data_IF_531416940125
#
_entry.id   IF_531416940125
#
_cell.length_a   1.000
_cell.length_b   1.000
_cell.length_c   1.000
_cell.angle_alpha   90.00
_cell.angle_beta   90.00
_cell.angle_gamma   90.00
#
_symmetry.space_group_name_H-M   'P 1'
#
loop_
_entity.id
_entity.type
_entity.pdbx_description
1 polymer ?
#
# COMPACT_ATOMS: atom_id res chain seq x y z
N UNK A 1 3.71 -53.04 38.76
CA UNK A 1 3.46 -53.04 37.26
C UNK A 1 3.31 -51.29 37.06
N UNK A 2 4.44 -50.73 36.67
CA UNK A 2 4.25 -49.50 35.97
C UNK A 2 2.65 -49.08 35.28
N UNK A 3 2.38 -47.61 35.51
CA UNK A 3 1.68 -46.85 34.32
C UNK A 3 1.17 -45.69 35.24
N UNK A 4 2.12 -44.64 35.04
CA UNK A 4 2.09 -42.86 34.20
C UNK A 4 1.04 -42.21 35.19
N UNK A 5 1.66 -41.52 35.96
CA UNK A 5 0.87 -40.15 35.70
C UNK A 5 0.37 -39.29 34.65
N UNK A 6 -0.63 -38.72 34.71
CA UNK A 6 -2.03 -38.35 34.00
C UNK A 6 -2.18 -36.72 34.95
N UNK A 7 -0.95 -36.14 35.13
CA UNK A 7 -1.19 -34.46 34.74
C UNK A 7 -1.85 -34.13 33.50
N UNK A 8 -3.45 -33.62 33.94
CA UNK A 8 -3.80 -33.22 32.99
C UNK A 8 -4.32 -31.69 33.25
N UNK A 9 -3.93 -30.79 33.44
CA UNK A 9 -3.62 -29.42 33.88
C UNK A 9 -4.09 -28.65 32.20
N UNK A 10 -5.43 -28.91 32.33
CA UNK A 10 -5.92 -28.07 30.66
C UNK A 10 -5.96 -26.85 30.98
N UNK A 11 -4.36 -26.88 30.32
CA UNK A 11 -3.90 -25.20 30.27
C UNK A 11 -4.84 -24.82 28.64
N UNK A 12 -5.81 -23.80 28.92
CA UNK A 12 -6.41 -23.35 27.74
C UNK A 12 -5.47 -22.09 27.80
N UNK A 13 -4.58 -22.51 26.71
CA UNK A 13 -3.76 -21.64 25.86
C UNK A 13 -4.45 -20.49 25.46
N UNK A 14 -4.85 -19.22 25.80
CA UNK A 14 -5.75 -18.12 25.12
C UNK A 14 -4.65 -17.85 23.69
N UNK A 15 -4.90 -18.22 23.10
CA UNK A 15 -4.05 -17.96 21.58
C UNK A 15 -4.57 -16.58 21.25
N UNK A 16 -3.71 -15.34 21.78
CA UNK A 16 -3.87 -14.00 21.50
C UNK A 16 -3.35 -14.13 20.23
N UNK A 17 -4.66 -14.24 19.11
CA UNK A 17 -4.94 -13.51 17.66
C UNK A 17 -4.62 -12.16 17.74
N UNK A 18 -3.77 -12.01 17.68
CA UNK A 18 -2.64 -10.24 17.27
C UNK A 18 -3.90 -9.98 15.73
N UNK A 19 -4.99 -9.55 16.37
CA UNK A 19 -5.43 -8.99 14.45
C UNK A 19 -4.20 -8.62 13.65
N UNK A 20 -3.25 -8.31 13.26
CA UNK A 20 -2.50 -7.64 12.49
C UNK A 20 -3.31 -7.63 11.34
N UNK A 21 -4.39 -6.69 11.11
CA UNK A 21 -4.62 -6.55 10.02
C UNK A 21 -4.08 -6.27 8.89
N UNK A 22 -3.63 -7.58 8.00
CA UNK A 22 -2.96 -7.23 6.78
C UNK A 22 -3.81 -6.53 6.04
N UNK A 23 -3.43 -4.79 5.93
CA UNK A 23 -4.17 -3.96 5.29
C UNK A 23 -3.90 -4.22 3.71
N UNK A 24 -4.69 -5.15 3.52
CA UNK A 24 -3.68 -5.52 2.00
C UNK A 24 -3.31 -4.32 0.57
N UNK A 25 -2.67 -4.60 0.18
CA UNK A 25 -2.12 -4.30 -1.42
C UNK A 25 -3.20 -3.83 -2.55
N UNK A 26 -4.61 -2.93 -1.76
CA UNK A 26 -5.57 -2.71 -2.41
C UNK A 26 -5.68 -2.72 -4.11
N UNK A 27 -4.16 -1.71 -4.28
CA UNK A 27 -4.30 -1.39 -5.50
C UNK A 27 -2.84 -1.30 -5.83
N UNK A 28 -2.16 -2.00 -5.66
CA UNK A 28 -0.79 -2.61 -6.21
C UNK A 28 -0.80 -3.73 -7.32
N UNK A 29 -1.63 -4.28 -7.47
CA UNK A 29 -1.93 -5.21 -8.83
C UNK A 29 -3.38 -4.73 -9.31
N UNK A 30 -3.18 -4.04 -10.39
CA UNK A 30 -4.14 -3.01 -11.12
C UNK A 30 -4.45 -3.46 -12.89
N UNK A 31 -5.62 -3.00 -12.96
CA UNK A 31 -5.57 -3.29 -14.81
C UNK A 31 -4.46 -2.96 -15.96
N UNK A 32 -4.38 -3.23 -16.93
CA UNK A 32 -3.28 -2.20 -17.72
C UNK A 32 -3.97 -0.57 -17.65
N UNK A 33 -5.35 -0.58 -18.10
CA UNK A 33 -5.50 0.35 -18.22
C UNK A 33 -5.27 1.58 -17.15
N UNK A 34 -5.60 1.24 -15.63
CA UNK A 34 -4.96 2.21 -14.46
C UNK A 34 -3.95 2.46 -14.42
N UNK A 35 -3.22 1.19 -14.56
CA UNK A 35 -1.56 1.29 -14.59
C UNK A 35 -0.79 2.32 -15.39
N UNK A 36 -1.30 2.43 -16.37
CA UNK A 36 -0.94 3.37 -17.82
C UNK A 36 -1.57 4.56 -17.43
N UNK A 37 -2.41 4.76 -16.97
CA UNK A 37 -3.30 6.07 -16.40
C UNK A 37 -2.72 6.77 -14.73
N UNK A 38 -2.49 6.04 -14.04
CA UNK A 38 -1.30 6.50 -12.68
C UNK A 38 0.09 6.97 -13.48
N UNK A 39 0.65 5.88 -14.29
CA UNK A 39 2.24 6.65 -14.65
C UNK A 39 1.80 7.58 -15.16
N UNK A 40 0.53 8.81 -15.73
CA UNK A 40 0.74 10.17 -16.24
C UNK A 40 0.97 11.19 -15.67
N UNK A 41 0.77 10.45 -13.61
CA UNK A 41 1.00 11.21 -13.27
C UNK A 41 2.34 11.19 -12.25
N UNK A 42 3.07 10.61 -13.01
CA UNK A 42 4.58 10.46 -12.73
C UNK A 42 5.67 10.85 -13.48
N UNK A 43 6.46 11.56 -12.83
CA UNK A 43 7.73 12.00 -13.50
C UNK A 43 9.35 11.87 -12.59
N UNK A 44 10.32 11.37 -13.75
CA UNK A 44 11.27 11.90 -12.62
C UNK A 44 11.45 12.66 -12.09
N UNK A 45 12.35 12.88 -10.97
CA UNK A 45 12.81 13.68 -10.15
C UNK A 45 11.69 14.42 -9.11
N UNK A 46 10.51 13.83 -9.54
CA UNK A 46 9.00 14.59 -8.56
C UNK A 46 9.52 14.07 -7.76
N UNK A 47 9.10 14.64 -6.72
CA UNK A 47 9.08 14.24 -4.83
C UNK A 47 7.45 13.47 -4.86
N UNK A 48 7.43 12.41 -4.25
CA UNK A 48 6.04 11.51 -4.04
C UNK A 48 5.82 11.38 -2.59
N UNK A 49 4.90 11.00 -1.98
CA UNK A 49 4.40 10.60 -0.09
C UNK A 49 4.09 9.07 -0.84
N UNK A 50 4.42 8.25 0.20
CA UNK A 50 3.93 6.78 0.64
C UNK A 50 3.61 7.16 1.88
N UNK A 51 2.38 6.30 2.21
CA UNK A 51 1.43 6.80 3.49
C UNK A 51 -0.17 5.59 3.26
N UNK A 52 0.36 4.91 4.22
CA UNK A 52 -0.38 3.64 4.79
C UNK A 52 -1.48 4.41 5.92
N UNK A 53 -2.61 5.10 5.53
CA UNK A 53 -3.56 5.51 6.60
C UNK A 53 -3.99 4.13 6.85
N UNK A 54 -4.88 3.09 6.58
CA UNK A 54 -4.84 2.08 7.55
C UNK A 54 -4.09 1.22 8.18
N UNK A 55 -3.11 1.65 8.05
CA UNK A 55 -1.70 0.23 8.22
C UNK A 55 -1.37 1.36 9.69
N UNK A 56 -2.18 2.47 10.08
CA UNK A 56 -1.79 3.26 11.02
C UNK A 56 -0.70 4.13 11.37
N UNK A 57 0.00 4.00 10.03
CA UNK A 57 1.20 5.43 9.80
C UNK A 57 0.58 6.90 10.10
N UNK A 58 1.72 7.33 10.68
CA UNK A 58 0.89 8.68 11.48
C UNK A 58 1.92 10.02 10.71
N UNK A 59 2.71 9.36 9.90
CA UNK A 59 3.08 10.60 8.85
C UNK A 59 3.96 9.75 7.71
N UNK A 60 3.65 10.34 6.59
CA UNK A 60 4.19 10.02 5.08
C UNK A 60 5.18 9.93 4.57
N UNK A 61 5.85 9.03 4.19
CA UNK A 61 6.93 9.16 4.14
C UNK A 61 7.52 9.79 2.33
N UNK A 62 8.38 10.95 2.13
CA UNK A 62 8.92 11.56 0.95
C UNK A 62 9.93 10.60 0.02
N UNK A 63 9.40 10.00 -0.89
CA UNK A 63 10.50 9.62 -1.74
C UNK A 63 10.60 10.05 -3.21
N UNK A 64 11.58 10.61 -3.62
CA UNK A 64 11.97 10.89 -5.08
C UNK A 64 11.98 10.25 -6.19
N UNK A 65 11.55 10.48 -7.13
CA UNK A 65 11.38 9.04 -8.07
C UNK A 65 12.57 9.28 -8.84
N UNK A 66 13.56 7.96 -9.04
CA UNK A 66 14.63 8.09 -10.08
C UNK A 66 14.47 6.81 -11.06
N UNK A 67 13.51 5.83 -10.98
CA UNK A 67 12.97 5.44 -11.88
C UNK A 67 11.27 4.94 -11.90
N UNK A 68 10.61 4.71 -13.42
CA UNK A 68 9.42 4.26 -12.74
C UNK A 68 9.46 3.09 -13.98
N UNK A 69 7.98 2.41 -13.63
CA UNK A 69 8.27 1.29 -14.99
C UNK A 69 6.64 1.08 -14.57
N UNK A 70 5.86 0.18 -15.71
CA UNK A 70 4.82 -0.56 -15.58
C UNK A 70 5.06 -1.75 -16.56
N UNK A 71 4.54 -2.69 -16.10
CA UNK A 71 4.61 -3.94 -16.50
C UNK A 71 3.78 -4.81 -15.74
N UNK A 72 4.19 -6.11 -16.41
CA UNK A 72 2.73 -7.11 -15.67
C UNK A 72 3.49 -7.53 -14.68
N UNK A 73 2.95 -8.51 -13.55
CA UNK A 73 3.28 -8.85 -12.17
C UNK A 73 3.37 -10.54 -12.14
N UNK A 74 3.67 -11.48 -13.51
CA UNK A 74 3.29 -12.44 -14.09
C UNK A 74 2.65 -13.35 -13.20
N UNK A 75 1.40 -12.87 -12.92
CA UNK A 75 0.43 -13.00 -12.26
C UNK A 75 -1.19 -12.84 -12.56
N UNK A 76 -1.85 -13.38 -13.18
CA UNK A 76 -2.95 -13.39 -14.00
C UNK A 76 -2.80 -12.23 -15.41
N UNK A 77 -3.52 -11.36 -15.80
CA UNK A 77 -3.56 -10.20 -16.31
C UNK A 77 -3.48 -8.93 -15.79
N UNK A 78 -2.63 -9.37 -14.52
CA UNK A 78 -2.50 -7.93 -13.76
C UNK A 78 -1.80 -7.43 -13.96
N UNK A 79 -1.17 -5.69 -14.05
CA UNK A 79 -0.43 -5.27 -14.16
C UNK A 79 -0.23 -4.27 -12.88
N UNK A 80 1.21 -3.51 -12.69
CA UNK A 80 1.37 -2.80 -11.86
C UNK A 80 2.54 -1.98 -11.94
N UNK A 81 2.73 -0.47 -11.13
CA UNK A 81 3.84 0.17 -11.32
C UNK A 81 4.67 0.28 -10.33
N UNK A 82 6.21 0.58 -10.65
CA UNK A 82 7.19 0.36 -9.82
C UNK A 82 7.79 1.79 -9.57
N UNK A 83 8.03 2.31 -8.72
CA UNK A 83 8.69 2.97 -8.43
C UNK A 83 10.08 2.78 -7.84
N UNK A 84 11.46 3.44 -8.26
CA UNK A 84 12.81 2.93 -8.08
C UNK A 84 13.23 1.22 -7.94
N UNK A 85 12.33 1.03 -8.67
CA UNK A 85 12.38 -0.48 -8.94
C UNK A 85 11.57 -1.42 -7.88
N UNK A 86 10.66 -0.45 -7.45
CA UNK A 86 9.70 -1.82 -6.35
C UNK A 86 7.91 -1.31 -6.61
N UNK A 87 7.86 -2.09 -6.89
CA UNK A 87 5.81 -2.11 -7.14
C UNK A 87 5.63 -1.43 -5.80
N UNK A 88 4.57 -0.56 -6.24
CA UNK A 88 3.85 -0.06 -5.41
C UNK A 88 2.76 -0.14 -5.27
N UNK A 89 1.57 0.02 -4.33
CA UNK A 89 0.45 0.15 -4.02
C UNK A 89 -0.12 1.88 -4.37
N UNK A 90 -0.54 1.96 -5.46
CA UNK A 90 -1.44 3.21 -5.78
C UNK A 90 -1.88 3.78 -4.40
N UNK A 91 -3.01 3.05 -3.72
CA UNK A 91 -4.01 3.19 -2.51
C UNK A 91 -2.74 3.58 -1.45
N UNK A 92 -2.03 3.53 -1.05
CA UNK A 92 -1.23 4.67 -0.30
C UNK A 92 -0.22 5.10 -1.17
N UNK A 93 0.12 5.64 -2.28
CA UNK A 93 1.36 6.94 -2.78
C UNK A 93 0.02 7.84 -3.43
N UNK A 94 0.80 9.05 -3.18
CA UNK A 94 0.81 10.29 -3.13
C UNK A 94 1.38 11.17 -3.91
N UNK A 95 0.70 11.86 -5.31
CA UNK A 95 1.49 12.95 -5.82
C UNK A 95 1.48 14.11 -5.69
N UNK A 96 2.31 15.36 -5.44
CA UNK A 96 1.53 17.10 -5.65
C UNK A 96 0.51 17.28 -6.65
N UNK A 97 -0.05 18.31 -5.77
CA UNK A 97 -1.13 18.90 -6.65
C UNK A 97 -0.29 19.78 -7.57
N UNK A 98 -0.87 20.28 -8.85
CA UNK A 98 0.02 21.08 -9.66
C UNK A 98 -1.09 22.69 -8.85
N UNK A 99 -1.64 22.78 -7.82
CA UNK A 99 -2.46 23.92 -7.45
C UNK A 99 -1.96 24.24 -6.16
N UNK A 100 -0.78 23.52 -5.53
CA UNK A 100 -0.56 23.86 -4.33
C UNK A 100 -1.56 23.52 -3.17
N UNK A 101 -2.44 22.61 -3.47
CA UNK A 101 -3.25 21.92 -2.49
C UNK A 101 -2.46 20.83 -2.20
N UNK A 102 -2.58 20.12 -1.44
CA UNK A 102 -2.72 18.43 -0.80
C UNK A 102 -2.13 17.52 -1.46
N UNK A 103 -1.01 16.68 -1.51
CA UNK A 103 -0.81 15.37 -2.09
C UNK A 103 -1.84 14.89 -2.61
N UNK A 104 -1.98 14.42 -3.93
CA UNK A 104 -3.46 13.61 -4.11
C UNK A 104 -3.16 12.05 -4.41
N UNK A 105 -3.98 10.95 -3.74
CA UNK A 105 -4.03 9.84 -4.00
C UNK A 105 -3.85 9.17 -5.61
N UNK A 106 -2.79 8.51 -5.66
CA UNK A 106 -2.47 8.28 -7.06
C UNK A 106 -3.74 7.20 -7.60
N UNK A 107 -4.25 6.04 -6.08
CA UNK A 107 -5.52 4.86 -6.85
C UNK A 107 -6.91 6.13 -7.54
N UNK A 108 -7.56 7.19 -6.65
CA UNK A 108 -8.17 8.18 -6.78
C UNK A 108 -8.06 8.52 -8.48
N UNK A 109 -6.35 8.97 -9.13
CA UNK A 109 -6.30 9.65 -9.99
C UNK A 109 -6.37 8.86 -11.25
N UNK A 110 -5.90 7.43 -10.73
CA UNK A 110 -5.93 5.68 -11.84
C UNK A 110 -8.12 5.59 -11.87
N UNK A 111 -8.47 5.42 -11.24
CA UNK A 111 -9.67 5.15 -10.87
C UNK A 111 -9.57 3.75 -10.50
N UNK A 112 -8.53 3.13 -9.72
CA UNK A 112 -9.03 2.11 -8.47
C UNK A 112 -9.22 2.33 -6.82
N UNK A 113 -10.75 1.35 -7.01
CA UNK A 113 -11.30 1.65 -6.24
C UNK A 113 -10.75 1.37 -4.47
N UNK A 114 -9.74 2.17 -4.03
CA UNK A 114 -9.91 2.36 -2.93
C UNK A 114 -10.40 2.65 -1.52
N UNK A 115 -10.19 2.06 -0.21
CA UNK A 115 -11.05 2.16 0.81
C UNK A 115 -10.12 2.45 1.76
N UNK A 116 -10.86 3.11 2.79
CA UNK A 116 -9.99 3.73 4.01
C UNK A 116 -8.53 4.38 4.00
N UNK A 117 -8.78 5.07 2.89
CA UNK A 117 -7.34 6.33 2.40
C UNK A 117 -8.52 7.39 2.11
N UNK A 118 -7.36 8.28 2.47
CA UNK A 118 -8.05 9.78 2.51
C UNK A 118 -7.68 10.12 0.77
N UNK A 119 -8.21 10.88 -0.25
CA UNK A 119 -8.32 11.38 -1.18
C UNK A 119 -7.26 12.37 -1.23
N UNK A 120 -6.89 12.95 -0.65
CA UNK A 120 -6.00 13.95 0.40
C UNK A 120 -5.28 13.65 1.27
N UNK A 121 -4.08 14.52 1.46
CA UNK A 121 -3.02 14.40 2.91
C UNK A 121 -2.70 15.55 3.43
N UNK A 122 -2.86 15.69 4.43
CA UNK A 122 -1.68 16.75 5.03
C UNK A 122 -0.31 16.08 5.30
N UNK A 123 0.76 17.47 5.17
CA UNK A 123 1.66 17.13 5.34
C UNK A 123 2.32 17.99 6.58
N UNK A 124 2.17 17.11 7.76
CA UNK A 124 2.28 18.08 8.71
C UNK A 124 4.17 18.20 9.06
N UNK A 125 4.04 19.38 8.57
CA UNK A 125 5.32 19.97 8.50
C UNK A 125 5.61 21.03 10.23
#
# INVERSE_FOLDING_TARGET
MLKFFKIILLGITIISFSTQMAYADQCSYIDKEQALKAATFLKLNQLIYLFCEPCGETTPEPVTIQSISVGTVDYQNYWQVSINNQGVDLAYTYVPSSLGQKPINLAALAGCSAHDVSPFINLNI
#
